data_IF_805218736728
#
_entry.id   IF_805218736728
#
_cell.length_a   1.000
_cell.length_b   1.000
_cell.length_c   1.000
_cell.angle_alpha   90.00
_cell.angle_beta   90.00
_cell.angle_gamma   90.00
#
_symmetry.space_group_name_H-M   'P 1'
#
loop_
_entity.id
_entity.type
_entity.pdbx_description
1 polymer ?
#
# COMPACT_ATOMS: atom_id res chain seq x y z
N UNK A 1 0.56 -14.78 2.11
CA UNK A 1 -0.52 -14.02 2.41
C UNK A 1 0.24 -13.15 3.78
N UNK A 2 0.54 -12.09 3.53
CA UNK A 2 1.17 -10.79 4.36
C UNK A 2 0.48 -9.87 5.20
N UNK A 3 -0.31 -10.23 6.56
CA UNK A 3 -1.06 -8.53 6.82
C UNK A 3 -0.06 -7.44 7.12
N UNK A 4 0.82 -7.34 7.37
CA UNK A 4 1.85 -6.07 7.68
C UNK A 4 3.01 -6.57 6.43
N UNK A 5 2.82 -5.16 5.32
CA UNK A 5 3.79 -5.17 4.45
C UNK A 5 4.72 -3.84 4.73
N UNK A 6 5.73 -4.00 4.26
CA UNK A 6 6.84 -2.66 3.93
C UNK A 6 6.64 -1.87 2.74
N UNK A 7 6.12 -0.38 3.13
CA UNK A 7 6.07 0.33 2.24
C UNK A 7 7.10 1.33 2.68
N UNK A 8 7.06 2.57 1.32
CA UNK A 8 7.77 3.65 1.30
C UNK A 8 6.83 5.10 1.54
N UNK A 9 7.07 5.84 2.43
CA UNK A 9 6.23 7.11 2.38
C UNK A 9 6.67 7.94 1.82
N UNK A 10 5.89 8.60 0.31
CA UNK A 10 6.03 9.28 -0.69
C UNK A 10 6.98 10.32 -0.32
N UNK A 11 6.34 11.44 0.57
CA UNK A 11 6.86 13.03 0.81
C UNK A 11 8.10 12.59 1.59
N UNK A 12 8.49 11.68 2.20
CA UNK A 12 9.62 11.28 2.95
C UNK A 12 11.17 9.92 2.65
N UNK A 13 10.40 9.40 1.60
CA UNK A 13 11.32 8.20 1.68
C UNK A 13 11.21 7.25 2.31
N UNK A 14 10.41 7.41 3.63
CA UNK A 14 10.53 6.78 4.68
C UNK A 14 9.89 5.12 4.87
N UNK A 15 10.55 4.15 5.48
CA UNK A 15 10.21 2.89 5.40
C UNK A 15 8.96 2.77 6.45
N UNK A 16 7.92 2.62 6.24
CA UNK A 16 6.95 2.21 7.03
C UNK A 16 6.05 0.71 6.69
N UNK A 17 5.52 0.37 8.21
CA UNK A 17 5.15 -0.98 7.78
C UNK A 17 3.36 -0.97 7.97
N UNK A 18 2.69 -1.36 6.82
CA UNK A 18 1.09 -0.79 6.82
C UNK A 18 0.12 -2.60 6.99
N UNK A 19 -0.62 -2.55 7.31
CA UNK A 19 -1.73 -3.71 7.37
C UNK A 19 -2.44 -3.04 6.31
N UNK A 20 -2.15 -4.29 5.49
CA UNK A 20 -3.04 -4.08 4.19
C UNK A 20 -4.63 -4.66 4.30
N UNK A 21 -4.70 -5.40 5.64
CA UNK A 21 -6.18 -5.95 5.73
C UNK A 21 -7.40 -4.58 6.34
N UNK A 22 -6.14 -3.85 6.44
CA UNK A 22 -6.79 -2.33 6.88
C UNK A 22 -6.87 -1.22 5.73
N UNK A 23 -7.06 -1.67 4.57
CA UNK A 23 -7.17 -0.29 3.25
C UNK A 23 -8.60 -0.47 2.93
N UNK A 24 -9.16 -0.11 2.72
CA UNK A 24 -10.75 0.02 1.85
C UNK A 24 -10.42 0.74 0.57
N UNK A 25 -9.35 0.56 0.06
CA UNK A 25 -9.38 1.28 -1.09
C UNK A 25 -7.61 1.30 -1.45
N UNK A 26 -7.56 1.51 -2.55
CA UNK A 26 -6.33 1.54 -3.22
C UNK A 26 -6.18 2.31 -4.55
N UNK A 27 -5.88 3.38 -4.77
CA UNK A 27 -5.52 3.97 -6.18
C UNK A 27 -4.25 4.38 -6.69
N UNK A 28 -4.24 4.97 -7.76
CA UNK A 28 -2.80 5.69 -8.45
C UNK A 28 -3.17 6.87 -8.86
N UNK A 29 -2.67 7.84 -7.97
CA UNK A 29 -2.42 9.45 -8.20
C UNK A 29 -1.09 9.93 -8.73
N UNK A 30 -1.21 10.10 -9.73
CA UNK A 30 0.17 10.53 -10.59
C UNK A 30 1.21 9.67 -10.17
N UNK A 31 2.46 9.72 -9.49
CA UNK A 31 3.74 9.01 -9.26
C UNK A 31 3.41 8.45 -7.59
N UNK A 32 2.59 8.56 -6.67
CA UNK A 32 1.82 8.37 -5.87
C UNK A 32 0.77 7.87 -6.08
N UNK A 33 1.28 5.95 -4.97
CA UNK A 33 -0.22 5.13 -4.37
C UNK A 33 -0.80 5.65 -3.34
N UNK A 34 -2.05 5.83 -3.56
CA UNK A 34 -2.83 6.31 -2.18
C UNK A 34 -3.75 5.24 -1.67
N UNK A 35 -3.42 4.73 -0.22
CA UNK A 35 -4.59 3.76 0.87
C UNK A 35 -5.19 4.48 1.52
N UNK A 36 -6.35 4.63 1.32
CA UNK A 36 -7.86 4.67 2.36
C UNK A 36 -7.71 3.47 3.88
N UNK A 37 -7.85 4.37 4.52
CA UNK A 37 -7.72 3.00 5.55
C UNK A 37 -9.81 3.11 6.04
N UNK A 38 -9.97 1.95 6.25
CA UNK A 38 -11.24 1.95 7.11
C UNK A 38 -11.15 2.16 8.27
N UNK A 39 -12.43 3.06 8.56
CA UNK A 39 -12.18 3.08 10.01
C UNK A 39 -11.21 4.43 10.51
N UNK A 40 -11.05 4.91 9.66
CA UNK A 40 -9.49 5.88 10.06
C UNK A 40 -10.31 7.37 9.69
N UNK A 41 -11.19 7.41 9.88
CA UNK A 41 -12.16 9.33 9.71
C UNK A 41 -11.26 9.94 8.42
N UNK A 42 -11.23 9.07 7.22
CA UNK A 42 -10.93 9.21 5.82
C UNK A 42 -9.16 9.83 5.88
N UNK A 43 -8.54 8.89 7.04
CA UNK A 43 -7.23 9.11 6.82
C UNK A 43 -6.55 8.41 5.27
N UNK A 44 -5.75 9.11 4.63
CA UNK A 44 -4.75 8.34 3.53
C UNK A 44 -2.92 8.60 3.84
N UNK A 45 -2.86 7.01 3.55
CA UNK A 45 -1.55 7.20 3.26
C UNK A 45 -1.05 7.13 1.72
N UNK A 46 -0.01 7.68 1.43
CA UNK A 46 0.90 8.31 0.45
C UNK A 46 1.89 7.18 0.09
N UNK A 47 2.15 6.54 -0.87
CA UNK A 47 3.08 5.86 -0.88
C UNK A 47 3.98 5.61 -2.18
N UNK A 48 5.38 5.18 -2.69
CA UNK A 48 6.28 5.59 -3.39
C UNK A 48 5.50 4.25 -4.36
N UNK A 49 5.39 2.93 -4.11
CA UNK A 49 5.38 2.06 -4.84
C UNK A 49 4.03 2.29 -5.44
N UNK A 50 3.80 1.27 -6.86
CA UNK A 50 3.22 0.91 -7.41
C UNK A 50 1.61 -0.02 -6.53
N UNK A 51 0.37 -0.22 -6.78
CA UNK A 51 -0.77 -1.25 -6.38
C UNK A 51 -0.16 -2.58 -6.80
N UNK A 52 0.11 -2.84 -7.94
CA UNK A 52 1.20 -3.77 -8.31
C UNK A 52 2.16 -4.67 -7.49
N UNK A 53 2.99 -3.70 -7.03
CA UNK A 53 4.11 -4.06 -6.06
C UNK A 53 3.71 -4.46 -4.75
N UNK A 54 2.88 -3.99 -3.84
CA UNK A 54 1.98 -3.84 -2.93
C UNK A 54 1.04 -4.93 -2.43
N UNK A 55 0.30 -5.14 -4.04
CA UNK A 55 -0.23 -6.54 -3.87
C UNK A 55 0.65 -7.47 -4.02
N UNK A 56 1.73 -7.42 -4.40
CA UNK A 56 2.67 -8.86 -4.67
C UNK A 56 3.55 -8.63 -3.53
N UNK A 57 4.05 -7.80 -2.90
CA UNK A 57 3.92 -7.77 -1.18
C UNK A 57 3.62 -8.59 0.04
N UNK A 58 1.61 -8.14 -0.45
CA UNK A 58 1.07 -8.85 0.23
C UNK A 58 1.04 -10.39 -0.52
N UNK A 59 0.37 -10.52 -1.14
CA UNK A 59 0.25 -12.46 -1.68
C UNK A 59 1.78 -12.98 -2.09
N UNK A 60 2.70 -12.59 -2.23
CA UNK A 60 3.61 -13.17 -2.72
C UNK A 60 3.71 -13.28 -3.93
N UNK A 61 5.60 -13.55 -4.78
CA UNK A 61 5.28 -13.43 -6.19
C UNK A 61 4.29 -13.93 -6.96
N UNK A 62 3.34 -12.88 -7.74
CA UNK A 62 2.64 -13.29 -8.53
C UNK A 62 2.81 -14.15 -9.66
N UNK A 63 3.40 -15.70 -9.85
CA UNK A 63 3.58 -16.16 -11.38
C UNK A 63 2.16 -16.06 -12.03
N UNK A 64 2.54 -15.16 -12.73
CA UNK A 64 1.04 -15.36 -14.11
C UNK A 64 1.53 -16.94 -14.55
N UNK A 65 0.26 -17.82 -14.24
CA UNK A 65 0.03 -18.12 -15.46
C UNK A 65 -0.20 -18.63 -16.26
#
# INVERSE_FOLDING_TARGET
MRFWIECTRFATGQAIHINIALVGSMWRDGERTVLALVGGDGQTIELSETPEQILERHFGAMRTA
#
